data_IF_640445355153
#
_entry.id   IF_640445355153
#
_cell.length_a   1.000
_cell.length_b   1.000
_cell.length_c   1.000
_cell.angle_alpha   90.00
_cell.angle_beta   90.00
_cell.angle_gamma   90.00
#
_symmetry.space_group_name_H-M   'P 1'
#
loop_
_entity.id
_entity.type
_entity.pdbx_description
1 polymer ?
#
# COMPACT_ATOMS: atom_id res chain seq x y z
N UNK A 1 14.44 10.05 9.85
CA UNK A 1 13.89 8.44 9.90
C UNK A 1 14.09 7.64 8.87
N UNK A 2 13.27 7.88 7.52
CA UNK A 2 13.44 7.11 6.32
C UNK A 2 15.05 6.69 6.64
N UNK A 3 15.91 7.75 7.07
CA UNK A 3 17.27 7.49 6.60
C UNK A 3 17.89 5.83 7.79
N UNK A 4 16.93 5.28 8.94
CA UNK A 4 17.25 4.21 9.40
C UNK A 4 16.38 3.19 8.98
N UNK A 5 15.29 3.65 8.28
CA UNK A 5 14.42 2.38 7.92
C UNK A 5 14.66 1.96 6.29
N UNK A 6 15.49 2.60 6.05
CA UNK A 6 15.56 2.20 4.40
C UNK A 6 16.69 1.48 4.28
N UNK A 7 18.29 1.35 5.37
CA UNK A 7 19.14 0.54 5.19
C UNK A 7 18.58 -0.85 5.77
N UNK A 8 17.65 -0.66 6.49
CA UNK A 8 17.14 -2.35 7.09
C UNK A 8 16.37 -2.97 6.56
N UNK A 9 15.28 -2.14 5.26
CA UNK A 9 15.29 -2.98 4.03
C UNK A 9 15.95 -3.55 3.51
N UNK A 10 16.61 -2.78 3.09
CA UNK A 10 17.84 -2.91 1.90
C UNK A 10 18.42 -4.40 2.55
N UNK A 11 18.95 -4.71 3.64
CA UNK A 11 19.13 -5.43 4.49
C UNK A 11 18.30 -6.96 4.40
N UNK A 12 17.33 -6.33 4.49
CA UNK A 12 16.09 -8.06 4.27
C UNK A 12 16.31 -8.34 2.92
N UNK A 13 15.94 -7.24 1.90
CA UNK A 13 15.63 -7.57 0.43
C UNK A 13 16.87 -8.25 0.21
N UNK A 14 18.53 -8.01 0.72
CA UNK A 14 19.65 -8.68 0.11
C UNK A 14 19.57 -10.07 0.68
N UNK A 15 19.31 -10.22 1.96
CA UNK A 15 19.43 -11.62 2.57
C UNK A 15 18.37 -12.22 1.72
N UNK A 16 16.99 -11.93 1.43
CA UNK A 16 15.76 -12.65 0.87
C UNK A 16 16.79 -12.83 -0.59
N UNK A 17 16.85 -12.06 -1.07
CA UNK A 17 17.48 -12.48 -3.06
C UNK A 17 18.91 -13.38 -2.64
N UNK A 18 19.52 -13.63 -1.59
CA UNK A 18 20.48 -14.58 -1.63
C UNK A 18 19.61 -15.60 -1.15
N UNK A 19 19.03 -16.07 -0.50
CA UNK A 19 18.23 -17.29 0.27
C UNK A 19 17.60 -17.61 -1.26
N UNK A 20 16.65 -16.66 -2.01
CA UNK A 20 16.40 -17.01 -3.25
C UNK A 20 16.91 -18.02 -4.23
N UNK A 21 18.60 -17.31 -4.72
CA UNK A 21 19.26 -17.54 -5.13
C UNK A 21 19.69 -19.20 -4.87
N UNK A 22 19.96 -18.88 -3.52
CA UNK A 22 20.85 -20.38 -2.98
C UNK A 22 19.74 -21.98 -3.62
N UNK A 23 18.67 -21.07 -3.34
CA UNK A 23 17.73 -22.67 -3.75
C UNK A 23 17.05 -22.37 -5.05
N UNK A 24 17.43 -21.50 -6.12
CA UNK A 24 17.30 -21.67 -7.17
C UNK A 24 15.85 -21.51 -7.67
N UNK A 25 15.30 -20.44 -6.94
CA UNK A 25 13.68 -19.66 -7.20
C UNK A 25 14.11 -19.09 -8.01
N UNK A 26 13.49 -18.70 -9.01
CA UNK A 26 13.30 -18.63 -10.30
C UNK A 26 12.53 -17.18 -10.52
N UNK A 27 12.45 -16.76 -9.36
CA UNK A 27 11.80 -15.23 -9.28
C UNK A 27 12.40 -13.97 -8.54
N UNK A 28 12.12 -13.17 -8.81
CA UNK A 28 12.40 -11.83 -8.22
C UNK A 28 11.61 -10.71 -6.90
N UNK A 29 12.00 -10.96 -5.77
CA UNK A 29 11.60 -10.08 -4.56
C UNK A 29 12.25 -8.72 -5.29
N UNK A 30 10.99 -7.38 -5.39
CA UNK A 30 11.64 -6.04 -5.28
C UNK A 30 11.17 -5.03 -4.00
N UNK A 31 11.62 -3.72 -3.82
CA UNK A 31 11.27 -2.84 -3.21
C UNK A 31 11.24 -1.33 -4.14
N UNK A 32 9.95 -1.02 -3.43
CA UNK A 32 9.41 0.08 -4.12
C UNK A 32 9.34 0.88 -3.53
N UNK A 33 9.84 2.47 -3.32
CA UNK A 33 9.84 3.34 -2.55
C UNK A 33 8.69 4.65 -2.88
N UNK A 34 7.66 4.68 -2.00
CA UNK A 34 6.95 5.94 -2.08
C UNK A 34 6.05 5.21 -3.42
N UNK A 35 5.06 4.28 -2.87
CA UNK A 35 3.87 3.45 -4.27
C UNK A 35 2.35 4.06 -3.37
N UNK A 36 1.63 4.86 -4.70
CA UNK A 36 0.21 5.35 -4.08
C UNK A 36 -0.27 3.97 -4.66
N UNK A 37 -1.24 4.08 -3.61
CA UNK A 37 -2.31 2.94 -3.62
C UNK A 37 -4.08 3.05 -3.86
N UNK A 38 -4.60 2.43 -4.74
CA UNK A 38 -5.89 3.04 -4.95
C UNK A 38 -6.34 2.01 -4.88
N UNK A 39 -7.70 1.53 -3.60
CA UNK A 39 -8.36 0.12 -3.41
C UNK A 39 -9.65 1.35 -3.86
N UNK A 40 -10.68 0.18 -3.12
CA UNK A 40 -12.28 0.41 -3.02
C UNK A 40 -12.59 1.27 -1.93
N UNK A 41 -11.36 0.91 -0.75
CA UNK A 41 -12.11 1.18 0.59
C UNK A 41 -10.75 1.87 1.32
N UNK A 42 -9.48 2.41 0.59
CA UNK A 42 -8.65 2.75 1.08
C UNK A 42 -8.00 3.65 -0.20
N UNK A 43 -7.34 4.65 0.09
CA UNK A 43 -6.74 5.68 -1.17
C UNK A 43 -5.09 6.21 -0.14
N UNK A 44 -3.91 6.34 -1.11
CA UNK A 44 -2.86 6.75 -0.54
C UNK A 44 -1.80 6.07 -0.40
N UNK A 45 -0.33 6.87 -0.39
CA UNK A 45 0.91 6.43 -0.66
C UNK A 45 1.28 5.91 0.71
N UNK A 46 1.64 4.76 0.44
CA UNK A 46 2.89 4.02 1.52
C UNK A 46 4.12 4.36 1.04
N UNK A 47 5.03 4.28 1.86
CA UNK A 47 6.47 4.97 2.27
C UNK A 47 7.58 4.02 1.38
N UNK A 48 7.10 2.21 1.95
CA UNK A 48 8.03 1.32 0.98
C UNK A 48 6.51 0.15 0.81
N UNK A 49 7.39 -0.64 -0.21
CA UNK A 49 6.29 -1.91 -0.57
C UNK A 49 7.76 -3.12 -0.76
N UNK A 50 7.34 -3.99 -0.17
CA UNK A 50 8.28 -5.30 -0.73
C UNK A 50 7.35 -5.62 -1.61
N UNK A 51 7.59 -6.37 -2.85
CA UNK A 51 6.86 -6.79 -3.90
C UNK A 51 7.42 -8.71 -4.14
N UNK A 52 6.52 -8.97 -3.75
CA UNK A 52 6.94 -10.77 -4.50
C UNK A 52 6.11 -11.33 -5.32
N UNK A 53 6.28 -11.61 -6.51
CA UNK A 53 5.32 -12.22 -7.67
C UNK A 53 3.87 -11.16 -7.28
N UNK A 54 2.92 -11.33 -6.76
CA UNK A 54 1.70 -10.56 -7.06
C UNK A 54 1.24 -10.60 -5.55
N UNK A 55 1.69 -10.36 -4.52
CA UNK A 55 1.51 -9.91 -3.25
C UNK A 55 2.90 -9.04 -2.37
N UNK A 56 2.26 -7.89 -2.01
CA UNK A 56 3.23 -6.64 -1.29
C UNK A 56 3.13 -6.97 -0.20
N UNK A 57 4.30 -6.92 0.62
CA UNK A 57 4.20 -6.45 2.08
C UNK A 57 4.48 -4.95 2.15
N UNK A 58 3.28 -4.44 3.35
CA UNK A 58 3.15 -2.77 3.15
C UNK A 58 3.70 -2.24 4.33
N UNK A 59 4.75 -1.17 3.36
CA UNK A 59 5.46 -0.75 4.74
C UNK A 59 5.18 1.03 5.06
N UNK A 60 4.94 1.10 6.25
CA UNK A 60 4.06 2.42 6.83
C UNK A 60 5.35 3.23 7.80
N UNK A 61 5.64 4.23 7.02
CA UNK A 61 6.59 4.81 8.35
C UNK A 61 5.31 5.80 9.45
N UNK A 62 5.52 6.10 10.51
CA UNK A 62 4.24 6.31 11.36
C UNK A 62 5.48 7.44 12.01
N UNK A 63 4.83 8.51 12.75
CA UNK A 63 4.98 9.38 14.24
C UNK A 63 4.96 8.48 15.02
N UNK A 64 6.27 8.71 15.85
CA UNK A 64 6.30 8.09 16.92
C UNK A 64 5.25 8.41 18.44
N UNK A 65 4.87 9.75 18.24
CA UNK A 65 3.56 10.33 19.06
C UNK A 65 2.39 9.57 19.08
N UNK A 66 2.20 8.56 17.83
CA UNK A 66 0.55 7.98 17.18
C UNK A 66 0.67 6.66 16.26
N UNK A 67 1.76 5.58 16.45
CA UNK A 67 1.90 4.04 16.56
C UNK A 67 1.01 3.45 15.81
N UNK A 68 -0.25 3.52 16.62
CA UNK A 68 -1.85 2.99 16.54
C UNK A 68 -2.35 3.67 14.94
N UNK A 69 -2.03 4.96 15.00
CA UNK A 69 -3.17 5.97 13.28
C UNK A 69 -1.89 4.84 12.72
N UNK A 70 -0.77 5.04 12.28
CA UNK A 70 0.14 4.15 11.48
C UNK A 70 -0.05 2.40 11.70
N UNK A 71 -0.76 1.97 12.24
CA UNK A 71 -1.03 0.66 12.05
C UNK A 71 -2.35 0.54 11.54
N UNK A 72 -3.49 1.11 11.85
CA UNK A 72 -4.51 1.42 11.14
C UNK A 72 -4.32 1.97 9.76
N UNK A 73 -3.87 3.10 9.50
CA UNK A 73 -3.12 3.49 8.42
C UNK A 73 -3.04 2.24 7.10
N UNK A 74 -2.04 1.31 7.61
CA UNK A 74 -1.09 0.31 7.10
C UNK A 74 -1.96 -0.84 6.52
N UNK A 75 -3.23 -1.48 7.94
CA UNK A 75 -4.05 -1.94 7.48
C UNK A 75 -5.36 -1.68 6.48
N UNK A 76 -5.35 -0.50 6.24
CA UNK A 76 -6.16 0.01 5.36
C UNK A 76 -5.40 -0.11 3.94
N UNK A 77 -4.06 0.33 3.86
CA UNK A 77 -3.00 0.25 2.71
C UNK A 77 -3.06 -1.24 2.15
N UNK A 78 -2.44 -1.93 3.08
CA UNK A 78 -2.64 -3.69 2.82
C UNK A 78 -4.16 -3.94 2.15
N UNK A 79 -4.51 -3.51 2.48
CA UNK A 79 -7.03 -3.80 2.22
C UNK A 79 -6.45 -3.08 0.67
N UNK A 80 -6.21 -1.78 0.38
CA UNK A 80 -6.05 -1.13 -0.59
C UNK A 80 -4.93 -1.93 -1.63
N UNK A 81 -4.13 -2.47 -1.09
CA UNK A 81 -3.07 -3.63 -2.58
C UNK A 81 -3.69 -4.11 -2.76
N UNK A 82 -4.69 -4.85 -2.21
CA UNK A 82 -5.34 -6.39 -2.39
C UNK A 82 -6.51 -5.89 -3.53
N UNK A 83 -7.43 -5.28 -3.27
CA UNK A 83 -8.25 -4.27 -4.23
C UNK A 83 -7.19 -3.72 -5.50
N UNK A 84 -6.70 -3.34 -5.35
CA UNK A 84 -5.51 -2.93 -6.91
C UNK A 84 -5.10 -3.96 -7.45
N UNK A 85 -4.59 -5.00 -6.72
CA UNK A 85 -4.26 -6.15 -7.65
C UNK A 85 -5.34 -6.83 -8.41
N UNK A 86 -6.77 -6.71 -7.59
CA UNK A 86 -7.84 -7.44 -8.17
C UNK A 86 -8.47 -6.36 -9.77
N UNK A 87 -7.88 -5.22 -9.68
CA UNK A 87 -8.29 -4.40 -10.85
C UNK A 87 -7.22 -4.78 -11.69
N UNK A 88 -6.49 -4.42 -11.63
CA UNK A 88 -4.67 -5.14 -12.73
C UNK A 88 -5.09 -5.99 -13.53
N UNK A 89 -5.56 -7.27 -12.69
CA UNK A 89 -5.57 -8.51 -13.14
C UNK A 89 -6.77 -9.05 -13.70
N UNK A 90 -8.16 -8.25 -13.54
CA UNK A 90 -9.48 -8.04 -14.32
C UNK A 90 -9.31 -7.43 -15.47
N UNK A 91 -8.90 -6.07 -15.03
CA UNK A 91 -9.00 -5.08 -16.28
C UNK A 91 -8.60 -5.42 -17.61
N UNK A 92 -7.20 -6.04 -17.14
CA UNK A 92 -5.95 -6.76 -18.42
C UNK A 92 -6.83 -7.55 -19.25
N UNK A 93 -8.04 -8.20 -18.71
CA UNK A 93 -8.42 -9.18 -19.51
C UNK A 93 -10.07 -9.11 -19.89
N UNK A 94 -10.37 -8.05 -19.54
CA UNK A 94 -12.05 -6.67 -19.78
C UNK A 94 -12.05 -5.74 -20.21
N UNK A 95 -11.90 -5.09 -21.60
CA UNK A 95 -11.64 -4.01 -22.23
C UNK A 95 -13.13 -3.60 -21.70
N UNK A 96 -12.94 -2.23 -21.34
CA UNK A 96 -14.59 -1.43 -21.04
C UNK A 96 -14.97 -1.10 -19.60
N UNK A 97 -15.53 0.10 -19.28
CA UNK A 97 -16.35 0.33 -18.03
C UNK A 97 -16.92 -0.86 -16.88
N UNK A 98 -16.04 -1.12 -16.04
CA UNK A 98 -16.56 -1.99 -15.29
C UNK A 98 -15.97 -1.41 -13.61
N UNK A 99 -17.37 -1.67 -13.04
CA UNK A 99 -17.28 -1.44 -11.43
C UNK A 99 -15.77 -2.24 -10.91
N UNK A 100 -15.40 -1.28 -9.77
CA UNK A 100 -14.21 -1.59 -8.90
C UNK A 100 -14.35 -3.34 -8.23
N UNK A 101 -13.58 -3.96 -8.74
CA UNK A 101 -14.17 -5.13 -8.00
C UNK A 101 -13.16 -5.54 -6.77
N UNK A 102 -13.68 -6.42 -5.72
CA UNK A 102 -13.61 -6.19 -4.40
C UNK A 102 -12.09 -8.51 -4.53
N UNK A 103 -10.90 -7.79 -4.35
CA UNK A 103 -10.15 -9.09 -4.38
C UNK A 103 -10.37 -10.30 -4.15
N UNK A 104 -11.58 -10.36 -3.08
CA UNK A 104 -11.89 -11.47 -2.84
C UNK A 104 -12.99 -12.35 -3.83
N UNK A 105 -13.52 -11.25 -4.10
CA UNK A 105 -14.98 -11.61 -5.19
C UNK A 105 -14.15 -12.52 -6.53
N UNK A 106 -13.10 -11.93 -6.85
CA UNK A 106 -12.12 -12.44 -8.30
C UNK A 106 -11.35 -13.78 -8.05
N UNK A 107 -11.19 -13.49 -6.50
CA UNK A 107 -9.67 -14.45 -6.48
C UNK A 107 -9.90 -14.82 -4.86
N UNK A 108 -11.11 -15.71 -5.04
CA UNK A 108 -11.54 -16.71 -3.35
C UNK A 108 -10.86 -17.91 -3.26
N UNK A 109 -9.99 -18.51 -4.03
CA UNK A 109 -8.56 -19.63 -3.79
C UNK A 109 -7.10 -18.66 -3.42
N UNK A 110 -7.24 -17.82 -3.37
CA UNK A 110 -6.05 -17.36 -3.01
C UNK A 110 -6.90 -16.08 -1.53
N UNK A 111 -7.64 -15.60 -1.60
CA UNK A 111 -8.40 -14.70 -0.66
C UNK A 111 -8.17 -15.26 0.80
N UNK A 112 -7.96 -16.23 1.02
CA UNK A 112 -7.28 -16.81 2.09
C UNK A 112 -5.47 -17.13 2.72
N UNK A 113 -4.79 -16.11 1.46
CA UNK A 113 -3.53 -16.26 1.43
C UNK A 113 -3.38 -14.84 2.56
N UNK A 114 -2.64 -14.62 3.73
CA UNK A 114 -2.55 -13.75 5.04
C UNK A 114 -1.84 -12.61 4.12
N UNK A 115 -2.27 -11.27 4.30
CA UNK A 115 -0.99 -10.47 3.83
C UNK A 115 -0.45 -9.71 5.06
N UNK A 116 0.91 -9.09 5.11
CA UNK A 116 1.55 -8.80 6.46
C UNK A 116 2.34 -7.28 5.61
N UNK A 117 1.91 -6.59 6.83
CA UNK A 117 2.66 -4.89 6.94
C UNK A 117 3.76 -5.13 7.85
N UNK A 118 4.31 -4.20 7.89
CA UNK A 118 5.53 -3.14 9.34
C UNK A 118 5.02 -1.82 8.73
N UNK A 119 4.79 -1.33 10.11
CA UNK A 119 4.86 0.05 10.81
C UNK A 119 5.95 0.49 11.34
N UNK A 120 6.48 1.23 10.88
CA UNK A 120 7.87 1.94 11.60
C UNK A 120 8.16 3.33 12.00
N UNK A 121 8.54 3.86 13.48
CA UNK A 121 8.73 5.17 13.65
C UNK A 121 10.23 5.71 13.89
N UNK A 122 11.42 4.05 13.15
CA UNK A 122 12.71 4.17 12.61
C UNK A 122 12.94 3.29 14.18
N UNK A 123 12.78 3.97 15.10
CA UNK A 123 12.91 3.13 16.36
C UNK A 123 12.17 2.25 17.00
N UNK A 124 10.75 2.43 16.92
CA UNK A 124 9.88 1.19 17.19
C UNK A 124 9.06 0.65 15.97
N UNK A 125 8.91 -0.84 15.84
CA UNK A 125 8.55 -1.32 14.92
C UNK A 125 7.17 -2.62 15.24
N UNK A 126 6.53 -2.25 14.55
CA UNK A 126 5.04 -3.34 14.43
C UNK A 126 4.68 -3.95 13.16
N UNK A 127 4.88 -4.88 13.40
CA UNK A 127 4.55 -6.05 12.21
C UNK A 127 2.82 -6.84 12.33
N UNK A 128 2.21 -6.23 11.25
CA UNK A 128 0.84 -6.55 11.05
C UNK A 128 0.94 -8.25 10.57
N UNK A 129 -0.38 -8.64 10.60
CA UNK A 129 -1.01 -9.68 9.82
C UNK A 129 -2.59 -9.60 9.78
N UNK A 130 -3.18 -9.78 8.31
CA UNK A 130 -4.05 -9.46 8.32
C UNK A 130 -4.65 -10.90 7.27
N UNK A 131 -5.65 -11.87 8.14
CA UNK A 131 -5.81 -13.45 7.56
C UNK A 131 -7.39 -13.56 7.61
N UNK A 132 -8.43 -13.77 6.82
CA UNK A 132 -9.88 -13.85 6.61
C UNK A 132 -9.84 -15.54 7.30
N UNK A 133 -11.07 -15.54 8.05
CA UNK A 133 -11.25 -16.97 8.66
C UNK A 133 -12.47 -17.37 7.81
N UNK A 134 -12.86 -18.61 8.22
CA UNK A 134 -13.38 -19.59 7.12
C UNK A 134 -14.97 -19.22 7.54
N UNK A 135 -15.48 -18.29 8.25
CA UNK A 135 -17.10 -17.71 8.27
C UNK A 135 -17.10 -15.95 7.54
N UNK A 136 -15.44 -15.87 6.71
CA UNK A 136 -15.36 -14.82 5.87
C UNK A 136 -15.12 -13.39 6.82
N UNK A 137 -14.71 -14.08 8.09
CA UNK A 137 -14.25 -12.38 8.77
C UNK A 137 -12.99 -12.49 8.81
N UNK A 138 -12.37 -11.41 8.70
CA UNK A 138 -10.95 -10.66 8.28
C UNK A 138 -10.18 -10.53 10.14
N UNK A 139 -9.52 -11.42 10.57
CA UNK A 139 -8.46 -11.21 11.72
C UNK A 139 -7.21 -10.26 11.31
N UNK A 140 -7.32 -9.71 12.42
CA UNK A 140 -6.17 -8.80 12.24
C UNK A 140 -5.07 -8.77 13.42
N UNK A 141 -3.72 -9.11 13.39
CA UNK A 141 -2.90 -9.79 14.32
C UNK A 141 -1.32 -8.79 14.42
N UNK A 142 -1.22 -7.29 15.07
CA UNK A 142 -0.27 -6.75 15.18
C UNK A 142 0.66 -8.02 15.84
N UNK A 143 1.93 -7.49 15.89
CA UNK A 143 2.77 -7.94 16.76
C UNK A 143 3.06 -6.95 17.97
N UNK A 144 3.96 -7.45 18.95
CA UNK A 144 4.61 -6.91 20.05
C UNK A 144 5.16 -6.08 19.79
N UNK A 145 5.92 -4.82 20.08
CA UNK A 145 6.80 -3.55 19.58
C UNK A 145 8.16 -4.39 19.58
N UNK A 146 9.01 -4.35 17.96
CA UNK A 146 10.14 -4.38 18.80
C UNK A 146 10.86 -2.92 18.36
N UNK A 147 11.60 -3.12 19.64
CA UNK A 147 12.21 -1.59 20.21
C UNK A 147 13.72 -1.45 19.81
N UNK A 148 14.18 -0.76 19.16
CA UNK A 148 15.80 -0.39 18.67
C UNK A 148 16.53 0.68 18.75
N UNK A 149 17.31 0.32 20.38
CA UNK A 149 17.70 1.16 20.95
C UNK A 149 19.46 1.99 20.39
N UNK A 150 18.66 3.15 19.19
CA UNK A 150 19.60 3.79 18.79
C UNK A 150 20.50 4.84 19.39
N UNK A 151 20.45 5.08 20.28
CA UNK A 151 21.10 5.55 21.71
C UNK A 151 22.05 4.71 22.24
N UNK A 152 21.56 3.15 22.32
CA UNK A 152 22.78 2.46 23.08
C UNK A 152 23.85 2.38 22.56
N UNK A 153 24.46 1.55 23.30
CA UNK A 153 26.06 0.46 22.68
C UNK A 153 25.85 -0.07 21.46
N UNK A 154 27.16 0.17 20.90
CA UNK A 154 27.00 -0.87 19.73
C UNK A 154 26.80 -1.89 19.45
N UNK A 155 26.96 -2.60 20.99
CA UNK A 155 26.82 -3.96 20.82
C UNK A 155 24.96 -4.04 20.98
N UNK A 156 24.29 -3.27 21.89
CA UNK A 156 23.01 -2.89 21.68
C UNK A 156 22.58 -2.59 20.41
N UNK A 157 22.86 -1.82 19.54
CA UNK A 157 22.19 -1.73 18.47
C UNK A 157 22.43 -2.85 17.55
N UNK A 158 23.51 -3.85 17.91
CA UNK A 158 23.63 -4.68 16.89
C UNK A 158 23.30 -5.50 17.34
N UNK A 159 22.89 -5.70 18.36
CA UNK A 159 21.89 -6.94 18.86
C UNK A 159 19.97 -6.34 18.58
N UNK A 160 19.77 -5.68 18.72
CA UNK A 160 18.58 -5.10 17.81
C UNK A 160 18.28 -5.34 16.86
N UNK A 161 19.29 -4.41 15.79
CA UNK A 161 18.79 -4.42 14.23
C UNK A 161 18.87 -5.98 14.00
N UNK A 162 20.06 -7.08 14.31
CA UNK A 162 20.14 -8.49 14.00
C UNK A 162 18.32 -9.42 14.55
N UNK A 163 17.86 -9.06 15.75
CA UNK A 163 16.40 -9.40 16.28
C UNK A 163 15.27 -8.94 14.88
N UNK A 164 15.39 -7.29 14.87
CA UNK A 164 14.51 -7.56 13.80
C UNK A 164 14.69 -7.44 12.74
N UNK A 165 16.01 -7.59 12.00
CA UNK A 165 16.10 -8.15 10.71
C UNK A 165 16.08 -9.69 10.36
N UNK A 166 16.10 -10.29 11.43
CA UNK A 166 15.66 -11.70 11.35
C UNK A 166 14.05 -11.63 11.86
N UNK A 167 12.99 -10.77 12.03
CA UNK A 167 11.52 -11.04 12.09
C UNK A 167 11.47 -10.31 11.08
N UNK A 168 11.58 -9.98 10.35
CA UNK A 168 11.47 -9.08 9.21
C UNK A 168 11.71 -10.16 7.23
N UNK A 169 12.92 -10.82 7.63
CA UNK A 169 13.29 -12.01 7.05
C UNK A 169 12.35 -13.01 7.13
N UNK A 170 11.82 -13.40 8.21
CA UNK A 170 10.88 -14.54 8.31
C UNK A 170 9.11 -14.35 8.03
N UNK A 171 9.03 -13.19 7.86
CA UNK A 171 7.72 -12.56 7.90
C UNK A 171 7.84 -12.64 6.01
N UNK A 172 8.50 -12.06 5.03
CA UNK A 172 9.12 -11.86 3.65
C UNK A 172 9.16 -13.69 3.46
N UNK A 173 9.96 -14.51 3.81
CA UNK A 173 10.16 -16.07 3.90
C UNK A 173 8.47 -16.57 4.31
N UNK A 174 7.69 -16.28 5.20
CA UNK A 174 6.09 -17.03 5.27
C UNK A 174 5.67 -16.63 4.12
N UNK A 175 5.38 -15.28 3.76
CA UNK A 175 4.78 -15.41 2.81
C UNK A 175 5.12 -15.58 0.97
N UNK A 176 6.48 -15.59 1.00
CA UNK A 176 7.15 -16.14 -0.51
C UNK A 176 6.70 -17.71 -0.36
N UNK A 177 6.59 -18.50 1.00
CA UNK A 177 6.26 -19.86 1.01
C UNK A 177 4.64 -20.36 0.86
N UNK A 178 3.97 -19.28 1.38
CA UNK A 178 2.11 -18.94 1.70
C UNK A 178 2.07 -18.98 -0.12
N UNK A 179 2.82 -18.29 -1.14
CA UNK A 179 2.09 -17.65 -2.29
C UNK A 179 2.99 -18.98 -3.02
N UNK A 180 4.21 -20.00 -2.84
CA UNK A 180 4.45 -20.88 -3.87
C UNK A 180 3.70 -22.11 -3.36
N UNK A 181 3.05 -22.36 -1.99
CA UNK A 181 2.19 -23.65 -1.94
C UNK A 181 1.05 -23.41 -2.84
N UNK A 182 0.53 -22.19 -2.59
CA UNK A 182 -1.23 -22.19 -3.89
C UNK A 182 -0.85 -22.07 -5.17
N UNK A 183 0.16 -21.50 -5.19
CA UNK A 183 0.43 -21.97 -6.94
C UNK A 183 0.61 -23.01 -7.10
N UNK A 184 1.72 -23.79 -6.44
CA UNK A 184 1.22 -25.31 -6.69
C UNK A 184 0.20 -26.27 -6.69
N UNK A 185 -0.56 -25.80 -5.78
CA UNK A 185 -2.05 -26.13 -6.12
C UNK A 185 -2.76 -25.46 -7.57
N UNK A 186 -2.48 -24.61 -7.35
CA UNK A 186 -3.00 -23.67 -8.49
C UNK A 186 -2.72 -23.20 -9.75
N UNK A 187 -1.84 -24.69 -10.67
CA UNK A 187 -1.35 -24.83 -11.56
C UNK A 187 -2.08 -24.20 -13.11
N UNK A 188 -3.50 -22.99 -13.32
CA UNK A 188 -4.00 -23.46 -14.36
C UNK A 188 -4.20 -21.65 -13.73
N UNK A 189 -4.03 -20.73 -12.78
CA UNK A 189 -4.06 -19.36 -13.08
C UNK A 189 -3.48 -18.58 -14.25
N UNK A 190 -3.59 -17.08 -14.48
CA UNK A 190 -2.62 -16.60 -15.24
C UNK A 190 -2.02 -15.91 -14.32
N UNK A 191 -0.90 -15.89 -14.33
CA UNK A 191 0.01 -14.47 -13.42
C UNK A 191 0.97 -13.70 -14.76
N UNK A 192 0.11 -12.74 -14.23
CA UNK A 192 1.16 -11.53 -15.46
C UNK A 192 2.18 -11.49 -14.52
N UNK A 193 3.43 -12.07 -15.44
CA UNK A 193 5.29 -11.72 -15.18
C UNK A 193 5.13 -10.64 -13.81
N UNK A 194 5.69 -10.99 -13.04
CA UNK A 194 6.28 -9.69 -11.82
C UNK A 194 6.72 -8.64 -12.42
N UNK A 195 7.79 -8.72 -13.45
CA UNK A 195 8.24 -7.59 -14.33
C UNK A 195 6.93 -6.50 -15.19
N UNK A 196 6.37 -7.35 -15.43
CA UNK A 196 4.63 -6.53 -16.01
C UNK A 196 4.20 -5.94 -15.28
N UNK A 197 3.98 -6.67 -13.97
CA UNK A 197 2.95 -5.96 -12.76
C UNK A 197 4.19 -4.80 -12.31
N UNK A 198 5.37 -4.78 -12.08
CA UNK A 198 6.30 -3.61 -11.61
C UNK A 198 5.76 -2.84 -12.86
N UNK A 199 5.80 -2.66 -14.01
CA UNK A 199 5.90 -1.98 -15.03
C UNK A 199 4.56 -1.64 -14.90
N UNK A 200 3.33 -2.07 -15.19
CA UNK A 200 2.23 -1.55 -14.58
C UNK A 200 1.96 -0.91 -13.55
N UNK A 201 2.17 -0.87 -12.59
CA UNK A 201 2.46 -0.40 -11.04
C UNK A 201 3.23 1.30 -11.38
N UNK A 202 3.95 1.01 -12.09
CA UNK A 202 4.68 2.29 -11.98
C UNK A 202 4.52 2.92 -13.30
N UNK A 203 3.84 2.75 -14.02
CA UNK A 203 3.06 3.62 -15.57
C UNK A 203 1.54 4.08 -14.55
N UNK A 204 0.79 3.30 -14.25
CA UNK A 204 -0.47 3.27 -13.44
C UNK A 204 0.01 4.50 -12.27
N UNK A 205 1.05 4.22 -11.87
CA UNK A 205 1.55 5.01 -10.86
C UNK A 205 1.34 6.48 -10.65
N UNK A 206 1.68 6.88 -12.08
CA UNK A 206 2.06 8.04 -12.82
C UNK A 206 0.94 8.80 -13.63
N UNK A 207 0.31 7.90 -13.90
CA UNK A 207 -1.13 7.95 -14.71
C UNK A 207 -2.38 8.51 -13.48
N UNK A 208 -2.44 7.54 -12.31
CA UNK A 208 -3.40 7.82 -11.52
C UNK A 208 -2.80 9.02 -10.49
N UNK A 209 -1.56 9.39 -10.64
CA UNK A 209 -0.85 10.84 -9.83
C UNK A 209 -1.65 12.01 -10.77
N UNK A 210 -1.52 11.98 -12.18
CA UNK A 210 -2.34 12.81 -13.04
C UNK A 210 -3.36 13.59 -13.07
N UNK A 211 -4.67 12.23 -12.67
CA UNK A 211 -6.07 12.11 -12.69
C UNK A 211 -6.49 12.57 -11.60
N UNK A 212 -5.49 12.35 -10.39
CA UNK A 212 -6.05 13.24 -9.03
C UNK A 212 -5.48 14.39 -8.91
N UNK A 213 -4.25 14.68 -9.48
CA UNK A 213 -4.03 16.22 -9.43
C UNK A 213 -5.01 16.80 -10.23
N UNK A 214 -5.77 16.16 -11.46
CA UNK A 214 -6.57 16.64 -11.90
C UNK A 214 -7.88 16.91 -11.68
N UNK A 215 -8.34 16.14 -10.92
CA UNK A 215 -9.61 16.04 -9.74
C UNK A 215 -10.07 17.28 -9.20
N UNK A 216 -8.70 17.56 -8.18
CA UNK A 216 -8.29 18.49 -7.40
C UNK A 216 -7.99 19.49 -7.58
N UNK A 217 -7.34 19.96 -8.63
CA UNK A 217 -7.24 21.19 -9.68
C UNK A 217 -9.05 21.74 -10.59
N UNK A 218 -9.87 20.73 -10.05
CA UNK A 218 -11.25 20.42 -10.67
C UNK A 218 -11.69 21.34 -9.27
N UNK A 219 -11.57 20.79 -8.29
CA UNK A 219 -12.54 20.99 -6.91
C UNK A 219 -11.72 22.31 -6.41
N UNK A 220 -10.59 22.72 -6.57
CA UNK A 220 -9.89 24.00 -6.34
C UNK A 220 -10.16 25.20 -7.03
N UNK A 221 -11.01 24.77 -7.91
CA UNK A 221 -11.52 25.57 -9.11
C UNK A 221 -12.83 26.07 -8.88
N UNK A 222 -14.09 24.69 -8.92
CA UNK A 222 -15.32 25.13 -8.43
C UNK A 222 -14.99 26.13 -6.85
N UNK A 223 -14.26 26.12 -6.07
CA UNK A 223 -14.42 26.93 -4.93
C UNK A 223 -13.90 28.36 -5.13
N UNK A 224 -13.37 28.40 -5.91
CA UNK A 224 -12.80 29.73 -6.88
C UNK A 224 -14.15 30.68 -7.66
N UNK A 225 -14.76 30.04 -8.44
CA UNK A 225 -15.70 30.83 -9.12
C UNK A 225 -17.33 31.12 -8.00
N UNK A 226 -17.06 30.61 -6.68
CA UNK A 226 -18.73 31.06 -5.88
C UNK A 226 -18.61 32.82 -4.57
N UNK A 227 -17.45 33.31 -5.29
CA UNK A 227 -16.84 34.68 -4.88
C UNK A 227 -17.34 36.04 -6.21
N UNK A 228 -17.89 35.85 -6.78
CA UNK A 228 -17.58 37.26 -7.33
C UNK A 228 -19.14 37.19 -8.01
N UNK A 229 -20.36 37.93 -7.32
CA UNK A 229 -21.72 38.07 -7.31
C UNK A 229 -22.52 38.66 -6.38
N UNK A 230 -21.93 40.10 -5.92
CA UNK A 230 -22.88 40.87 -5.59
C UNK A 230 -22.54 42.17 -5.63
N UNK A 231 -23.64 43.14 -5.49
CA UNK A 231 -23.42 44.87 -5.94
C UNK A 231 -23.28 44.92 -7.34
N UNK A 232 -24.36 45.21 -7.80
CA UNK A 232 -24.70 46.42 -8.63
C UNK A 232 -26.02 47.01 -8.60
N UNK A 233 -26.06 48.19 -7.53
CA UNK A 233 -27.01 48.99 -7.68
C UNK A 233 -27.94 49.61 -8.77
N UNK A 234 -28.94 49.79 -9.05
CA UNK A 234 -29.65 50.28 -10.39
C UNK A 234 -30.64 51.78 -9.46
N UNK A 235 -30.22 53.00 -9.01
CA UNK A 235 -31.32 53.67 -8.88
C UNK A 235 -32.52 53.94 -10.21
N UNK A 236 -33.15 54.25 -9.99
CA UNK A 236 -34.15 55.29 -11.09
C UNK A 236 -35.22 56.29 -10.42
N UNK A 237 -35.05 57.20 -10.92
CA UNK A 237 -35.79 58.14 -9.72
C UNK A 237 -37.06 58.69 -11.21
N UNK A 238 -37.77 59.96 -10.69
CA UNK A 238 -38.23 60.91 -11.52
C UNK A 238 -39.61 60.40 -11.66
N UNK A 239 -40.94 60.25 -11.46
CA UNK A 239 -42.02 61.37 -11.79
C UNK A 239 -42.19 61.31 -13.53
N UNK A 240 -43.59 62.23 -13.93
CA UNK A 240 -44.86 63.17 -13.09
C UNK A 240 -46.18 62.81 -13.71
N UNK A 241 -47.42 63.12 -12.80
CA UNK A 241 -48.28 64.00 -13.59
C UNK A 241 -49.22 62.71 -14.67
N UNK A 242 -50.62 62.73 -14.48
CA UNK A 242 -52.08 63.12 -14.19
C UNK A 242 -52.97 62.40 -14.12
N UNK A 243 -54.04 62.48 -13.55
CA UNK A 243 -54.42 63.92 -13.39
C UNK A 243 -55.41 63.34 -11.84
#
# INVERSE_FOLDING_TARGET
>A
MREFISPILVGVVHLMLNYLRSNSINKSLSMVCKKLLCGRRAYGSVDYVLVYDSLNIIITEANKQNINQGIIQNLLQQRASLDFLSNILVDYNLTGNKRKQMFDEVFRDVSSVPTYGIVSTGDIWVLTMCKRTDDGKTIVIPSKEIIIKLDGTEQQLKDSVQLLLSKLVYIVFIQIDKINQNESHNKRRRTMPSDMILRIEASMGNELIQEIENDKAEDDRDECESFDSDESESIDSDESESD
#
